data_IF_002772553657
#
_entry.id   IF_002772553657
#
_cell.length_a   1.000
_cell.length_b   1.000
_cell.length_c   1.000
_cell.angle_alpha   90.00
_cell.angle_beta   90.00
_cell.angle_gamma   90.00
#
_symmetry.space_group_name_H-M   'P 1'
#
loop_
_entity.id
_entity.type
_entity.pdbx_description
1 polymer ?
#
# COMPACT_ATOMS: atom_id res chain seq x y z
N UNK A 1 -23.02 24.96 8.22
CA UNK A 1 -21.97 23.76 8.52
C UNK A 1 -21.42 23.96 6.94
N UNK A 2 -19.94 24.81 6.84
CA UNK A 2 -19.31 24.31 5.70
C UNK A 2 -18.98 23.15 5.54
N UNK A 3 -19.39 21.90 4.41
CA UNK A 3 -19.13 21.17 3.84
C UNK A 3 -17.16 21.55 3.85
N UNK A 4 -16.47 20.78 4.63
CA UNK A 4 -15.51 20.40 4.28
C UNK A 4 -15.27 19.97 2.83
N UNK A 5 -14.60 19.95 1.84
CA UNK A 5 -14.20 19.34 0.30
C UNK A 5 -13.00 18.80 0.88
N UNK A 6 -13.04 17.10 0.64
CA UNK A 6 -11.70 16.44 0.23
C UNK A 6 -11.19 17.16 -0.43
N UNK A 7 -9.75 17.43 0.32
CA UNK A 7 -8.45 17.86 -0.05
C UNK A 7 -7.58 16.55 -1.18
N UNK A 8 -7.54 16.43 -2.15
CA UNK A 8 -7.19 15.12 -2.81
C UNK A 8 -5.41 15.26 -2.97
N UNK A 9 -4.99 16.33 -2.81
CA UNK A 9 -3.86 16.92 -3.12
C UNK A 9 -2.70 15.98 -2.57
N UNK A 10 -2.87 15.24 -1.05
CA UNK A 10 -1.96 14.31 0.33
C UNK A 10 -2.43 13.09 -0.50
N UNK A 11 -3.18 12.80 -1.46
CA UNK A 11 -3.08 11.80 -1.73
C UNK A 11 -2.17 11.31 -2.74
N UNK A 12 -2.45 12.11 -3.76
CA UNK A 12 -1.64 12.27 -5.21
C UNK A 12 0.05 12.15 -4.79
N UNK A 13 0.32 13.22 -4.05
CA UNK A 13 1.21 13.01 -3.42
C UNK A 13 2.04 11.93 -2.95
N UNK A 14 1.54 11.15 -2.08
CA UNK A 14 1.96 9.82 -1.26
C UNK A 14 1.56 8.44 -2.86
N UNK A 15 0.33 8.47 -3.49
CA UNK A 15 0.30 7.83 -5.03
C UNK A 15 1.54 7.98 -5.62
N UNK A 16 2.32 9.39 -5.92
CA UNK A 16 3.29 9.68 -6.96
C UNK A 16 4.86 9.02 -6.70
N UNK A 17 4.83 9.15 -5.40
CA UNK A 17 5.96 8.80 -4.48
C UNK A 17 5.81 7.16 -4.59
N UNK A 18 5.14 6.56 -3.85
CA UNK A 18 4.82 5.65 -4.12
C UNK A 18 4.94 4.92 -5.64
N UNK A 19 4.32 5.17 -6.51
CA UNK A 19 4.97 4.51 -7.84
C UNK A 19 5.96 4.97 -8.47
N UNK A 20 6.54 6.27 -8.21
CA UNK A 20 7.94 6.32 -8.16
C UNK A 20 8.88 5.28 -7.73
N UNK A 21 8.95 4.98 -6.04
CA UNK A 21 9.91 3.88 -5.49
C UNK A 21 9.30 2.65 -5.89
N UNK A 22 8.65 2.45 -6.03
CA UNK A 22 8.19 0.56 -7.34
C UNK A 22 8.54 0.42 -8.74
N UNK A 23 9.12 1.76 -9.21
CA UNK A 23 8.85 1.62 -10.73
C UNK A 23 10.80 1.32 -10.39
N UNK A 24 11.40 1.92 -9.45
CA UNK A 24 12.89 1.96 -9.21
C UNK A 24 13.40 0.85 -8.43
N UNK A 25 12.21 0.14 -8.00
CA UNK A 25 12.28 -1.13 -7.36
C UNK A 25 12.26 -2.68 -8.44
N UNK A 26 11.96 -2.22 -9.64
CA UNK A 26 11.56 -2.98 -10.68
C UNK A 26 12.61 -2.88 -11.47
N UNK A 27 13.99 -3.08 -11.26
CA UNK A 27 14.86 -3.49 -12.38
C UNK A 27 14.73 -4.54 -12.77
N UNK A 28 14.64 -4.79 -14.38
CA UNK A 28 14.17 -5.83 -14.82
C UNK A 28 13.42 -6.62 -15.85
N UNK A 29 12.36 -5.24 -16.16
CA UNK A 29 11.27 -5.69 -17.00
C UNK A 29 11.27 -4.42 -18.24
N UNK A 30 11.70 -4.84 -19.59
CA UNK A 30 11.45 -3.90 -20.64
C UNK A 30 11.86 -2.75 -20.36
N UNK A 31 12.22 -2.00 -21.17
CA UNK A 31 12.57 -0.78 -21.15
C UNK A 31 11.67 0.29 -22.07
N UNK A 32 10.42 -0.13 -22.33
CA UNK A 32 9.79 1.08 -23.24
C UNK A 32 9.50 2.36 -23.29
N UNK A 33 10.01 3.27 -23.91
CA UNK A 33 10.14 4.59 -23.84
C UNK A 33 8.10 5.30 -23.34
N UNK A 34 7.39 4.15 -23.55
CA UNK A 34 5.74 4.60 -23.14
C UNK A 34 5.90 4.22 -21.02
N UNK A 35 6.62 3.55 -20.94
CA UNK A 35 6.55 3.54 -19.24
C UNK A 35 7.62 4.61 -18.78
N UNK A 36 8.66 5.22 -19.22
CA UNK A 36 9.40 5.80 -19.19
C UNK A 36 8.42 7.16 -19.39
N UNK A 37 7.95 7.54 -20.25
CA UNK A 37 6.95 8.72 -20.36
C UNK A 37 5.79 8.53 -19.24
N UNK A 38 5.09 7.78 -18.37
CA UNK A 38 4.41 7.15 -17.66
C UNK A 38 4.98 7.55 -16.37
N UNK A 39 5.91 7.23 -15.78
CA UNK A 39 7.33 7.67 -15.10
C UNK A 39 7.37 8.97 -14.70
N UNK A 40 7.62 10.08 -15.97
CA UNK A 40 7.59 10.86 -15.90
C UNK A 40 7.11 11.55 -15.48
N UNK A 41 5.63 11.37 -16.03
CA UNK A 41 4.46 11.89 -15.44
C UNK A 41 3.86 11.65 -14.45
N UNK A 42 4.25 11.07 -13.38
CA UNK A 42 3.71 10.28 -12.38
C UNK A 42 5.03 11.17 -11.57
N UNK A 43 6.46 11.36 -11.99
CA UNK A 43 7.17 11.75 -11.17
C UNK A 43 6.94 13.54 -11.13
N UNK A 44 6.59 14.00 -12.14
CA UNK A 44 5.86 15.33 -12.23
C UNK A 44 4.86 15.78 -11.45
N UNK A 45 4.03 15.09 -11.20
CA UNK A 45 2.78 14.88 -10.55
C UNK A 45 3.20 15.15 -9.09
N UNK A 46 3.86 14.40 -8.58
CA UNK A 46 4.49 14.07 -6.99
C UNK A 46 5.10 15.45 -6.57
N UNK A 47 6.37 15.98 -7.33
CA UNK A 47 7.04 17.07 -7.22
C UNK A 47 5.90 18.22 -7.72
N UNK A 48 5.59 18.24 -8.35
CA UNK A 48 4.33 19.64 -8.71
C UNK A 48 2.72 19.10 -9.27
N UNK A 49 2.19 19.46 -8.31
CA UNK A 49 0.62 19.31 -8.04
C UNK A 49 0.17 19.74 -8.62
N UNK A 50 0.95 20.97 -9.79
CA UNK A 50 0.39 22.00 -10.91
C UNK A 50 -1.02 21.82 -11.57
N UNK A 51 -0.73 21.04 -12.19
CA UNK A 51 -1.98 20.57 -13.20
C UNK A 51 -2.80 19.70 -12.65
N UNK A 52 -4.23 19.19 -12.32
CA UNK A 52 -5.03 17.88 -12.40
C UNK A 52 -5.07 17.26 -13.42
N UNK A 53 -5.35 18.06 -14.32
CA UNK A 53 -5.06 17.25 -16.02
C UNK A 53 -3.76 16.31 -15.83
N UNK A 54 -2.58 16.69 -15.49
CA UNK A 54 -1.49 15.93 -15.29
C UNK A 54 -1.91 14.67 -14.07
N UNK A 55 -2.36 14.85 -13.23
CA UNK A 55 -2.92 13.86 -12.30
C UNK A 55 -3.91 12.90 -12.68
N UNK A 56 -5.32 13.35 -13.42
CA UNK A 56 -5.91 12.40 -14.21
C UNK A 56 -5.05 11.76 -15.27
N UNK A 57 -4.53 12.21 -16.36
CA UNK A 57 -3.26 11.53 -17.39
C UNK A 57 -2.55 10.51 -16.80
N UNK A 58 -1.98 11.23 -15.59
CA UNK A 58 -0.72 9.97 -14.88
C UNK A 58 -1.63 9.35 -14.19
N UNK A 59 -3.02 9.03 -13.41
CA UNK A 59 -3.57 7.97 -13.16
C UNK A 59 -4.31 6.85 -14.02
N UNK A 60 -4.75 7.94 -15.37
CA UNK A 60 -5.42 7.28 -16.37
C UNK A 60 -4.52 6.19 -17.29
N UNK A 61 -3.16 6.73 -17.09
CA UNK A 61 -2.36 6.00 -17.99
C UNK A 61 -1.66 4.93 -16.99
N UNK A 62 -1.31 4.96 -15.68
CA UNK A 62 -1.58 3.80 -14.45
C UNK A 62 -2.77 2.66 -14.65
N UNK A 63 -3.43 3.37 -14.23
CA UNK A 63 -4.85 2.46 -15.04
C UNK A 63 -4.63 1.36 -16.07
N UNK A 64 -4.93 2.17 -17.40
CA UNK A 64 -4.68 1.51 -18.45
C UNK A 64 -3.52 0.27 -18.91
N UNK A 65 -1.94 0.84 -18.15
CA UNK A 65 -0.84 -0.06 -17.85
C UNK A 65 -1.24 -1.26 -16.97
N UNK A 66 -2.17 -0.86 -15.74
CA UNK A 66 -2.36 -2.19 -14.99
C UNK A 66 -3.43 -2.99 -15.32
N UNK A 67 -4.41 -2.47 -16.13
CA UNK A 67 -5.37 -3.48 -16.87
C UNK A 67 -5.00 -4.15 -17.57
N UNK A 68 -4.06 -3.47 -18.31
CA UNK A 68 -3.13 -4.79 -19.31
C UNK A 68 -2.28 -5.53 -19.08
N UNK A 69 -1.97 -5.08 -17.94
CA UNK A 69 -1.22 -6.00 -16.82
C UNK A 69 -1.43 -7.41 -15.88
N UNK A 70 -2.63 -7.05 -15.86
CA UNK A 70 -3.95 -7.93 -15.21
C UNK A 70 -3.73 -8.97 -14.88
N UNK A 71 -3.03 -9.74 -16.48
CA UNK A 71 -3.43 -11.61 -16.47
C UNK A 71 -1.63 -11.18 -15.76
N UNK A 72 -1.14 -11.06 -15.24
CA UNK A 72 0.65 -10.78 -15.15
C UNK A 72 0.72 -10.32 -13.88
N UNK A 73 -0.38 -9.99 -12.88
CA UNK A 73 -0.08 -9.14 -11.71
C UNK A 73 -0.63 -9.75 -10.29
N UNK A 74 0.93 -9.60 -9.68
CA UNK A 74 0.80 -10.64 -8.40
C UNK A 74 0.02 -9.78 -7.62
N UNK A 75 -0.70 -10.44 -6.38
CA UNK A 75 -1.88 -9.84 -5.69
C UNK A 75 -1.61 -8.16 -5.22
N UNK A 76 -0.19 -8.30 -4.50
CA UNK A 76 0.05 -6.39 -4.31
C UNK A 76 -0.03 -5.48 -5.74
N UNK A 77 -0.33 -6.20 -6.99
CA UNK A 77 -0.42 -4.88 -7.95
C UNK A 77 -1.82 -4.67 -8.32
N UNK A 78 -2.72 -5.58 -7.92
CA UNK A 78 -4.15 -5.81 -8.21
C UNK A 78 -4.66 -4.99 -6.80
N UNK A 79 -4.18 -5.02 -5.86
CA UNK A 79 -4.26 -3.62 -5.12
C UNK A 79 -4.28 -2.33 -5.23
N UNK A 80 -2.86 -2.40 -5.36
CA UNK A 80 -2.43 -1.01 -6.55
C UNK A 80 -3.11 -0.39 -7.21
N UNK A 81 -3.56 -1.32 -8.57
CA UNK A 81 -4.55 -1.04 -9.78
C UNK A 81 -5.92 -0.91 -9.30
N UNK A 82 -6.54 -1.35 -8.24
CA UNK A 82 -7.91 -0.54 -7.81
C UNK A 82 -7.49 0.55 -6.92
N UNK A 83 -6.85 0.97 -6.42
CA UNK A 83 -6.48 2.34 -5.15
C UNK A 83 -6.25 3.21 -6.23
N UNK A 84 -5.77 3.31 -7.60
CA UNK A 84 -5.33 3.88 -8.68
C UNK A 84 -6.65 4.08 -9.29
N UNK A 85 -7.08 3.17 -9.68
CA UNK A 85 -8.70 3.15 -10.52
C UNK A 85 -9.96 4.08 -9.22
N UNK A 86 -10.04 3.71 -7.74
CA UNK A 86 -10.32 4.80 -7.21
C UNK A 86 -10.14 6.35 -6.67
N UNK A 87 -9.10 6.28 -7.56
CA UNK A 87 -8.78 7.57 -7.33
C UNK A 87 -8.55 8.63 -8.28
N UNK A 88 -8.75 7.49 -9.48
CA UNK A 88 -9.16 8.21 -10.89
C UNK A 88 -10.60 8.44 -11.03
N UNK A 89 -11.20 7.71 -10.32
CA UNK A 89 -12.70 7.69 -10.36
C UNK A 89 -13.24 9.05 -9.57
N UNK A 90 -11.90 9.06 -8.08
CA UNK A 90 -12.94 10.41 -7.69
C UNK A 90 -12.40 11.76 -8.23
N UNK A 91 -11.42 11.61 -9.14
CA UNK A 91 -10.76 12.51 -10.03
C UNK A 91 -12.44 12.73 -10.64
N UNK A 92 -12.17 11.84 -11.41
CA UNK A 92 -13.31 12.01 -12.61
C UNK A 92 -15.00 12.60 -11.65
N UNK A 93 -15.15 12.33 -10.89
CA UNK A 93 -16.17 12.33 -9.78
C UNK A 93 -16.14 13.90 -9.33
N UNK A 94 -14.98 14.82 -8.97
CA UNK A 94 -14.57 15.74 -8.60
C UNK A 94 -14.56 16.78 -9.89
N UNK A 95 -14.12 16.12 -11.00
CA UNK A 95 -14.11 16.55 -12.34
C UNK A 95 -15.45 17.05 -13.14
N UNK A 96 -16.44 16.31 -12.94
CA UNK A 96 -17.74 16.28 -13.43
C UNK A 96 -18.63 17.12 -12.46
N UNK A 97 -18.31 17.06 -11.40
CA UNK A 97 -19.50 18.11 -10.55
C UNK A 97 -19.02 19.63 -10.80
N UNK A 98 -17.51 19.93 -11.24
CA UNK A 98 -17.36 21.24 -11.74
C UNK A 98 -18.35 21.95 -12.89
N UNK A 99 -19.51 20.87 -13.66
CA UNK A 99 -19.86 21.91 -14.58
C UNK A 99 -21.36 22.01 -13.68
N UNK A 100 -21.28 22.00 -12.44
CA UNK A 100 -22.75 22.23 -11.61
C UNK A 100 -22.46 22.99 -10.68
N UNK A 101 -21.11 23.36 -10.35
CA UNK A 101 -21.17 24.76 -9.90
C UNK A 101 -20.79 26.36 -10.07
N UNK A 102 -21.41 27.32 -9.89
CA UNK A 102 -21.05 28.32 -10.58
C UNK A 102 -19.78 28.70 -10.67
N UNK A 103 -19.43 29.84 -11.48
CA UNK A 103 -17.44 30.05 -11.87
C UNK A 103 -17.34 31.27 -10.80
N UNK A 104 -16.08 30.67 -10.03
CA UNK A 104 -15.91 31.00 -9.21
C UNK A 104 -14.50 30.72 -7.83
N UNK A 105 -14.79 29.60 -7.76
CA UNK A 105 -14.12 28.67 -7.35
C UNK A 105 -12.55 28.35 -7.79
N UNK A 106 -11.29 29.08 -7.23
CA UNK A 106 -10.13 28.77 -7.71
C UNK A 106 -9.53 27.28 -7.41
N UNK A 107 -10.06 26.19 -7.66
CA UNK A 107 -9.58 24.93 -7.38
C UNK A 107 -8.27 24.49 -7.63
N UNK A 108 -7.78 25.15 -8.74
CA UNK A 108 -5.94 25.09 -8.91
C UNK A 108 -5.24 25.56 -7.39
N UNK A 109 -5.79 26.84 -7.14
CA UNK A 109 -5.28 27.17 -5.63
C UNK A 109 -5.40 26.46 -4.87
N UNK A 110 -6.13 25.47 -4.55
CA UNK A 110 -6.30 24.47 -3.62
C UNK A 110 -6.10 22.81 -4.01
N UNK A 111 -5.13 22.81 -4.80
CA UNK A 111 -4.41 21.60 -5.75
C UNK A 111 -2.81 22.20 -5.33
N UNK A 112 -2.83 23.07 -5.58
CA UNK A 112 -1.58 24.28 -5.84
C UNK A 112 -0.90 24.46 -4.58
N UNK A 113 -1.70 24.65 -3.21
CA UNK A 113 -1.38 25.32 -2.30
C UNK A 113 -0.57 24.14 -1.55
N UNK A 114 0.57 25.11 -1.32
CA UNK A 114 1.87 24.46 -0.24
C UNK A 114 0.75 24.25 1.22
N UNK A 115 0.65 22.84 1.70
CA UNK A 115 0.31 22.85 2.58
C UNK A 115 0.66 23.29 4.03
N UNK A 116 0.03 23.89 4.63
CA UNK A 116 0.51 24.78 5.92
C UNK A 116 0.62 23.35 6.97
N UNK A 117 1.44 22.83 8.37
CA UNK A 117 1.90 21.88 8.75
C UNK A 117 0.40 20.99 9.47
N UNK A 118 -0.26 21.90 9.84
CA UNK A 118 -1.61 22.20 10.51
C UNK A 118 -2.66 21.54 9.82
N UNK A 119 -2.84 21.76 8.35
CA UNK A 119 -3.67 21.13 6.99
C UNK A 119 -3.51 19.92 7.12
N UNK A 120 -1.61 19.44 6.91
CA UNK A 120 -1.45 18.24 6.84
C UNK A 120 -2.12 17.40 8.22
N UNK A 121 -1.59 17.54 9.21
CA UNK A 121 -1.76 16.77 10.55
C UNK A 121 -3.44 16.48 10.61
N UNK A 122 -4.44 17.49 9.90
CA UNK A 122 -6.42 17.16 9.87
C UNK A 122 -6.10 16.16 8.69
N UNK A 123 -5.71 16.43 7.84
CA UNK A 123 -5.51 15.42 6.67
C UNK A 123 -5.02 13.79 7.38
N UNK A 124 -4.32 13.50 8.07
CA UNK A 124 -4.18 12.35 8.42
C UNK A 124 -5.16 11.83 9.71
N UNK A 125 -5.65 12.88 10.76
CA UNK A 125 -6.56 12.62 11.66
C UNK A 125 -7.39 11.94 10.60
N UNK A 126 -8.25 12.57 9.50
CA UNK A 126 -9.00 12.19 8.91
C UNK A 126 -8.66 11.27 8.18
N UNK A 127 -8.31 10.49 7.17
CA UNK A 127 -7.70 9.88 6.96
C UNK A 127 -7.08 7.95 7.91
N UNK A 128 -6.78 8.53 9.38
CA UNK A 128 -6.05 7.56 10.08
C UNK A 128 -6.94 6.26 10.36
N UNK A 129 -8.41 6.76 10.41
CA UNK A 129 -9.78 5.75 10.40
C UNK A 129 -9.66 4.75 9.63
N UNK A 130 -9.96 5.40 8.23
CA UNK A 130 -10.08 4.69 7.20
C UNK A 130 -8.72 3.58 6.52
N UNK A 131 -7.67 4.28 6.61
CA UNK A 131 -6.35 3.26 6.19
C UNK A 131 -6.72 2.36 7.67
N UNK A 132 -6.32 2.42 8.75
CA UNK A 132 -6.50 1.36 10.03
C UNK A 132 -8.20 0.48 9.27
N UNK A 133 -8.55 0.55 9.00
CA UNK A 133 -9.81 -0.15 8.89
C UNK A 133 -9.66 -1.30 7.33
N UNK A 134 -9.32 -0.34 6.63
CA UNK A 134 -8.68 -0.97 5.31
C UNK A 134 -8.01 -2.22 5.70
N UNK A 135 -6.61 -1.74 6.78
CA UNK A 135 -5.30 -3.01 7.51
C UNK A 135 -6.12 -3.78 8.22
N UNK A 136 -7.23 -3.39 8.81
CA UNK A 136 -8.22 -4.04 9.66
C UNK A 136 -8.86 -5.74 8.91
N UNK A 137 -9.19 -4.77 7.48
CA UNK A 137 -10.20 -5.63 6.62
C UNK A 137 -8.80 -6.26 5.86
N UNK A 138 -7.65 -6.25 5.32
CA UNK A 138 -7.19 -6.76 4.69
C UNK A 138 -6.37 -8.16 5.89
N UNK A 139 -5.84 -8.37 7.07
CA UNK A 139 -5.08 -8.79 7.81
C UNK A 139 -5.93 -9.98 8.44
N UNK A 140 -7.35 -9.77 8.26
CA UNK A 140 -8.37 -10.34 8.74
C UNK A 140 -8.59 -11.34 7.41
N UNK A 141 -8.94 -10.66 6.51
CA UNK A 141 -9.04 -11.35 5.08
C UNK A 141 -7.91 -12.58 4.97
N UNK A 142 -6.62 -12.02 4.85
CA UNK A 142 -5.49 -12.84 4.66
C UNK A 142 -5.44 -13.78 5.82
N UNK A 143 -5.58 -13.94 6.71
CA UNK A 143 -5.98 -15.13 7.61
C UNK A 143 -6.69 -15.85 7.74
N UNK A 144 -8.14 -14.68 6.82
CA UNK A 144 -9.25 -16.03 6.83
C UNK A 144 -8.83 -16.64 5.68
N UNK A 145 -7.64 -16.53 4.87
CA UNK A 145 -7.95 -16.93 3.71
C UNK A 145 -6.91 -18.26 3.85
N UNK A 146 -5.73 -18.18 4.24
CA UNK A 146 -4.32 -18.79 4.89
C UNK A 146 -5.12 -20.16 5.69
N UNK A 147 -6.04 -19.89 6.70
CA UNK A 147 -6.84 -20.90 7.75
C UNK A 147 -7.33 -21.30 6.88
N UNK A 148 -7.90 -21.37 5.59
CA UNK A 148 -9.12 -22.36 4.58
C UNK A 148 -8.53 -22.71 3.50
N UNK A 149 -6.96 -22.32 3.55
CA UNK A 149 -6.26 -22.87 2.50
C UNK A 149 -5.14 -24.22 3.01
N UNK A 150 -4.84 -24.96 2.23
CA UNK A 150 -3.72 -25.50 2.83
C UNK A 150 -2.37 -25.01 2.82
N UNK A 151 -2.30 -23.68 3.47
CA UNK A 151 -1.04 -22.75 4.04
C UNK A 151 -0.55 -23.19 5.35
N UNK A 152 -1.55 -24.16 6.26
CA UNK A 152 -0.73 -24.28 7.42
C UNK A 152 0.06 -25.92 7.05
N UNK A 153 -0.12 -26.75 5.89
CA UNK A 153 0.93 -27.45 5.33
C UNK A 153 2.42 -26.73 5.19
N UNK A 154 3.17 -26.87 5.73
CA UNK A 154 4.84 -26.32 5.50
C UNK A 154 4.92 -26.76 4.28
N UNK A 155 4.58 -27.82 3.53
CA UNK A 155 5.21 -28.19 2.15
C UNK A 155 4.29 -27.38 1.33
N UNK A 156 3.57 -26.63 1.07
CA UNK A 156 2.36 -25.99 0.48
C UNK A 156 2.73 -24.55 0.25
N UNK A 157 2.96 -24.25 1.69
CA UNK A 157 3.11 -22.94 2.31
C UNK A 157 4.56 -22.16 1.89
N UNK A 158 4.59 -20.81 1.67
CA UNK A 158 5.70 -20.19 1.02
C UNK A 158 6.59 -19.48 2.30
N UNK A 159 5.70 -20.18 3.72
CA UNK A 159 6.49 -19.45 4.92
C UNK A 159 8.08 -20.26 5.25
N UNK A 160 7.99 -21.31 5.31
CA UNK A 160 9.52 -22.34 5.50
C UNK A 160 10.36 -21.41 4.63
N UNK A 161 10.02 -20.97 3.49
CA UNK A 161 11.08 -20.58 2.57
C UNK A 161 11.82 -19.38 3.04
N UNK A 162 10.73 -18.65 3.10
CA UNK A 162 11.21 -17.17 3.81
C UNK A 162 12.06 -17.51 5.38
N UNK A 163 11.90 -18.35 6.27
CA UNK A 163 12.49 -18.91 7.35
C UNK A 163 13.45 -19.55 7.30
N UNK A 164 14.04 -20.03 5.98
CA UNK A 164 15.35 -20.46 5.22
C UNK A 164 16.31 -19.63 4.79
N UNK A 165 15.56 -18.40 4.70
CA UNK A 165 16.60 -17.19 3.79
C UNK A 165 16.92 -16.73 4.99
N UNK A 166 16.39 -16.50 6.15
CA UNK A 166 16.91 -15.64 7.34
C UNK A 166 17.47 -16.46 8.17
N UNK A 167 17.53 -17.78 8.11
CA UNK A 167 18.43 -19.01 8.85
C UNK A 167 19.61 -19.06 8.11
N UNK A 168 19.99 -18.74 7.24
CA UNK A 168 20.95 -18.66 6.00
C UNK A 168 21.58 -17.37 6.82
N UNK A 169 21.22 -16.28 7.29
CA UNK A 169 22.07 -14.86 7.52
C UNK A 169 22.33 -15.51 9.51
N UNK A 170 22.07 -16.36 9.87
CA UNK A 170 22.21 -17.01 11.56
C UNK A 170 22.21 -17.69 11.39
N UNK A 171 23.96 -18.21 10.85
CA UNK A 171 24.25 -19.81 11.01
C UNK A 171 24.90 -20.22 12.10
N UNK A 172 24.57 -20.13 13.19
CA UNK A 172 24.31 -20.75 14.89
C UNK A 172 23.17 -21.01 14.83
N UNK A 173 22.17 -20.22 14.47
CA UNK A 173 20.71 -20.91 14.61
C UNK A 173 20.16 -22.18 13.85
N UNK A 174 21.12 -22.09 12.46
CA UNK A 174 20.98 -23.12 11.58
C UNK A 174 21.83 -24.46 11.68
N UNK A 175 22.50 -24.24 12.60
CA UNK A 175 23.57 -25.11 13.06
C UNK A 175 22.55 -26.31 13.81
N UNK A 176 21.96 -25.35 14.64
CA UNK A 176 20.76 -26.49 15.55
C UNK A 176 19.81 -27.33 14.52
N UNK A 177 19.94 -28.15 14.10
CA UNK A 177 18.88 -28.78 12.66
C UNK A 177 17.62 -29.36 14.06
N UNK A 178 17.25 -29.28 15.19
CA UNK A 178 15.93 -29.41 15.63
C UNK A 178 15.39 -27.92 15.70
N UNK A 179 15.97 -26.75 16.09
CA UNK A 179 15.81 -25.85 16.14
C UNK A 179 15.10 -25.39 14.97
N UNK A 180 16.28 -25.34 13.82
CA UNK A 180 15.60 -25.18 12.09
C UNK A 180 14.43 -25.60 11.94
N UNK A 181 14.68 -27.17 12.27
CA UNK A 181 13.05 -27.89 11.31
C UNK A 181 12.18 -27.31 12.08
N UNK A 182 12.23 -26.96 13.44
CA UNK A 182 10.81 -26.85 14.81
C UNK A 182 10.58 -25.01 13.74
N UNK A 183 11.18 -23.99 13.75
CA UNK A 183 11.15 -23.34 12.96
C UNK A 183 10.58 -23.22 11.73
N UNK A 184 10.81 -23.93 10.50
CA UNK A 184 10.64 -23.93 9.35
C UNK A 184 9.29 -24.95 9.91
N UNK A 185 8.53 -25.61 10.32
CA UNK A 185 6.99 -26.20 10.43
C UNK A 185 6.35 -25.16 10.95
N UNK A 186 6.90 -24.56 12.14
CA UNK A 186 5.82 -23.35 12.59
C UNK A 186 5.99 -22.18 11.97
N UNK A 187 6.62 -22.07 11.14
CA UNK A 187 6.47 -20.26 9.80
C UNK A 187 5.12 -20.40 9.70
N UNK A 188 4.23 -21.74 9.08
CA UNK A 188 2.92 -21.12 8.17
C UNK A 188 2.12 -20.69 9.77
N UNK A 189 2.10 -21.38 10.82
CA UNK A 189 1.29 -20.74 12.03
C UNK A 189 1.70 -19.43 12.39
N UNK A 190 3.13 -19.24 12.95
CA UNK A 190 3.46 -17.61 12.94
C UNK A 190 3.13 -16.87 12.47
N UNK A 191 3.22 -16.90 10.73
CA UNK A 191 2.56 -16.28 9.94
C UNK A 191 1.41 -15.87 10.52
N UNK A 192 -0.03 -16.75 10.36
CA UNK A 192 -1.17 -16.84 10.14
C UNK A 192 -1.81 -16.08 11.62
N UNK A 193 -0.84 -16.38 12.70
CA UNK A 193 -1.25 -15.66 14.12
C UNK A 193 -0.47 -14.19 14.31
N UNK A 194 0.53 -13.85 13.36
CA UNK A 194 1.05 -12.66 13.68
C UNK A 194 0.17 -11.70 12.64
N UNK A 195 -0.44 -12.24 11.50
CA UNK A 195 -1.59 -11.62 10.55
C UNK A 195 -2.49 -11.32 11.41
N UNK A 196 -3.48 -12.09 12.21
CA UNK A 196 -4.34 -12.16 13.10
C UNK A 196 -4.22 -11.20 14.38
N UNK A 197 -3.08 -11.17 14.93
CA UNK A 197 -2.52 -10.46 15.81
C UNK A 197 -2.51 -9.01 15.54
N UNK A 198 -2.36 -8.41 14.64
CA UNK A 198 -1.88 -7.38 13.82
C UNK A 198 -3.59 -6.83 13.86
N UNK A 199 -4.80 -7.25 13.11
CA UNK A 199 -6.14 -7.49 12.87
C UNK A 199 -6.15 -6.97 14.23
N UNK A 200 -6.35 -7.61 15.09
CA UNK A 200 -7.42 -7.81 16.67
C UNK A 200 -6.33 -6.46 17.08
N UNK A 201 -5.26 -6.43 16.95
CA UNK A 201 -4.98 -5.27 17.55
C UNK A 201 -4.95 -3.86 17.58
N UNK A 202 -5.16 -3.36 15.89
CA UNK A 202 -5.70 -2.57 15.12
C UNK A 202 -7.22 -2.38 15.63
N UNK A 203 -7.79 -3.08 15.61
CA UNK A 203 -9.32 -3.48 15.66
C UNK A 203 -9.83 -2.61 17.50
N UNK A 204 -8.68 -2.21 18.24
CA UNK A 204 -8.90 -2.13 19.72
C UNK A 204 -9.40 -0.48 19.48
N UNK A 205 -10.09 -0.42 20.80
CA UNK A 205 -10.02 0.72 20.76
C UNK A 205 -9.05 2.06 20.72
N UNK A 206 -10.09 3.29 20.06
CA UNK A 206 -8.51 4.56 19.71
C UNK A 206 -8.23 4.90 21.41
N UNK A 207 -6.87 5.30 21.35
CA UNK A 207 -5.82 5.46 22.24
C UNK A 207 -5.49 4.39 23.06
N UNK A 208 -6.11 2.80 23.13
CA UNK A 208 -5.57 1.96 23.73
C UNK A 208 -4.42 1.69 23.39
N UNK A 209 -3.03 1.32 23.72
CA UNK A 209 -1.70 0.89 23.94
C UNK A 209 -2.07 -0.71 22.98
N UNK A 210 -2.76 -1.52 23.03
CA UNK A 210 -3.07 -2.73 21.83
C UNK A 210 -2.85 -1.95 20.24
N UNK A 211 -3.64 -0.96 20.14
CA UNK A 211 -3.65 -0.38 18.88
C UNK A 211 -1.89 0.21 18.64
N UNK A 212 -1.57 0.73 19.38
CA UNK A 212 -0.33 1.06 18.88
C UNK A 212 0.45 0.02 19.13
N UNK A 213 0.60 -1.32 19.54
CA UNK A 213 1.21 -2.58 19.49
C UNK A 213 0.50 -2.86 18.17
N UNK A 214 -0.36 -2.70 17.34
CA UNK A 214 -0.85 -3.04 16.43
C UNK A 214 -0.44 -2.84 15.00
N UNK A 215 -0.38 -0.83 15.08
CA UNK A 215 0.41 -0.79 14.29
C UNK A 215 2.13 -0.96 14.27
N UNK A 216 3.14 -1.26 15.58
CA UNK A 216 4.44 -1.59 15.36
C UNK A 216 4.50 -2.77 15.09
N UNK A 217 3.56 -3.76 15.46
CA UNK A 217 3.44 -4.92 14.77
C UNK A 217 3.46 -4.95 13.57
N UNK A 218 2.17 -4.29 12.88
CA UNK A 218 2.10 -4.51 11.60
C UNK A 218 3.41 -3.52 10.38
N UNK A 219 4.41 -2.70 11.39
CA UNK A 219 5.58 -2.17 10.95
C UNK A 219 6.51 -3.29 11.07
N UNK A 220 6.69 -4.29 11.68
CA UNK A 220 7.77 -4.61 12.22
C UNK A 220 7.47 -5.96 10.80
N UNK A 221 6.18 -6.51 10.90
CA UNK A 221 5.82 -7.30 9.82
C UNK A 221 6.49 -7.22 8.45
N UNK A 222 6.17 -6.07 8.10
CA UNK A 222 6.42 -5.62 6.79
C UNK A 222 7.94 -5.23 6.49
N UNK A 223 8.16 -4.68 7.49
CA UNK A 223 10.34 -4.27 7.88
C UNK A 223 10.80 -6.19 7.56
N UNK A 224 10.52 -6.82 8.46
CA UNK A 224 10.65 -8.05 8.31
C UNK A 224 10.51 -8.51 7.01
N UNK A 225 9.51 -8.76 6.15
CA UNK A 225 9.49 -9.31 4.59
C UNK A 225 10.26 -8.40 3.68
N UNK A 226 10.34 -6.77 4.04
CA UNK A 226 11.34 -6.21 3.28
C UNK A 226 12.99 -6.54 3.35
N UNK A 227 12.90 -7.20 4.51
CA UNK A 227 14.17 -7.21 5.07
C UNK A 227 14.70 -9.03 4.42
N UNK A 228 13.81 -9.69 4.42
CA UNK A 228 13.83 -11.07 3.61
C UNK A 228 14.47 -10.75 2.24
N UNK A 229 15.72 -11.54 2.13
CA UNK A 229 15.74 -11.69 0.73
C UNK A 229 14.89 -12.15 -0.64
N UNK A 230 14.71 -11.90 -1.56
CA UNK A 230 13.71 -12.59 -2.64
C UNK A 230 14.00 -13.99 -2.59
N UNK A 231 13.15 -14.59 -2.59
CA UNK A 231 13.95 -16.02 -2.73
C UNK A 231 14.98 -16.63 -4.26
#
# INVERSE_FOLDING_TARGET
MNQHEPHLAPAIRVWAVAQLLRSHMKEGVGNSLFRRGALFTIAGSGIWPASPIVVCTAAAARTIMGVWQTPYMTDGQHWDLLFTCALLLELLITWASRYRTPAGSNWLSKLTASFDASEQERTFDHLAPTIRFMHIIFYSAAAFFKLNASFLDFRFSCAPLFVAVLLDHAPSLAADGVLSVALLRAAPAMTLTGELAVALCLAAPAGSRMRRLGAASMLALHLGIALCPPP
#
